data_IF_226914463507
#
_entry.id   IF_226914463507
#
_cell.length_a   1.000
_cell.length_b   1.000
_cell.length_c   1.000
_cell.angle_alpha   90.00
_cell.angle_beta   90.00
_cell.angle_gamma   90.00
#
_symmetry.space_group_name_H-M   'P 1'
#
loop_
_entity.id
_entity.type
_entity.pdbx_description
1 polymer ?
#
# COMPACT_ATOMS: atom_id res chain seq x y z
N UNK A 1 -0.55 -1.05 14.79
CA UNK A 1 -0.90 -0.17 16.19
C UNK A 1 -2.15 1.06 15.78
N UNK A 2 -3.34 0.73 16.68
CA UNK A 2 -4.55 1.73 16.10
C UNK A 2 -4.89 2.31 17.15
N UNK A 3 -6.38 2.68 17.49
CA UNK A 3 -7.27 3.20 18.24
C UNK A 3 -8.71 2.74 18.50
N UNK A 4 -8.74 1.69 18.76
CA UNK A 4 -10.27 0.64 18.90
C UNK A 4 -11.20 1.57 19.82
N UNK A 5 -12.32 1.12 20.10
CA UNK A 5 -13.46 1.17 20.58
C UNK A 5 -13.06 1.21 22.17
N UNK A 6 -12.36 0.15 22.38
CA UNK A 6 -12.33 -0.17 23.72
C UNK A 6 -10.85 0.77 24.57
N UNK A 7 -9.81 1.21 23.72
CA UNK A 7 -8.81 2.27 23.89
C UNK A 7 -9.20 3.25 24.01
N UNK A 8 -10.05 3.90 23.28
CA UNK A 8 -10.57 5.22 23.16
C UNK A 8 -11.30 4.96 24.33
N UNK A 9 -12.29 4.28 25.25
CA UNK A 9 -12.94 4.95 26.26
C UNK A 9 -12.37 4.23 27.72
N UNK A 10 -11.09 3.96 27.54
CA UNK A 10 -9.70 3.47 28.58
C UNK A 10 -9.43 4.98 28.86
N UNK A 11 -9.25 5.79 27.68
CA UNK A 11 -8.44 7.09 28.00
C UNK A 11 -9.63 8.58 28.04
N UNK A 12 -9.87 8.44 29.36
CA UNK A 12 -11.31 9.61 29.33
C UNK A 12 -10.70 11.08 28.71
N UNK A 13 -9.25 11.20 28.94
CA UNK A 13 -8.45 12.90 28.89
C UNK A 13 -7.64 12.71 27.29
N UNK A 14 -8.54 11.34 26.23
CA UNK A 14 -7.72 11.54 25.17
C UNK A 14 -8.36 12.87 24.19
N UNK A 15 -7.27 13.44 23.35
CA UNK A 15 -7.85 14.92 22.86
C UNK A 15 -7.59 14.59 21.36
N UNK A 16 -6.79 13.90 20.90
CA UNK A 16 -5.73 13.59 19.82
C UNK A 16 -5.35 12.02 19.30
N UNK A 17 -5.79 11.47 17.97
CA UNK A 17 -4.86 10.13 17.76
C UNK A 17 -4.17 11.25 16.64
N UNK A 18 -3.09 11.27 16.33
CA UNK A 18 -1.96 11.43 15.33
C UNK A 18 -1.14 9.67 15.00
N UNK A 19 -1.46 9.54 13.99
CA UNK A 19 -0.86 8.56 12.97
C UNK A 19 0.25 8.07 12.26
N UNK A 20 1.36 7.75 12.13
CA UNK A 20 2.16 7.47 11.34
C UNK A 20 2.40 6.82 10.23
N UNK A 21 0.65 6.47 9.72
CA UNK A 21 -0.23 5.44 8.40
C UNK A 21 -1.14 6.81 7.72
N UNK A 22 -1.03 6.09 6.41
CA UNK A 22 -1.62 7.07 5.62
C UNK A 22 -3.46 6.31 5.68
N UNK A 23 -3.30 4.74 6.01
CA UNK A 23 -4.66 4.29 6.58
C UNK A 23 -4.80 4.25 7.91
N UNK A 24 -6.43 4.11 8.19
CA UNK A 24 -7.22 4.65 9.37
C UNK A 24 -7.93 3.28 9.87
N UNK A 25 -7.83 2.14 9.08
CA UNK A 25 -8.21 0.79 9.27
C UNK A 25 -8.46 0.45 10.74
N UNK A 26 -7.69 0.91 11.61
CA UNK A 26 -7.07 0.33 13.26
C UNK A 26 -7.49 1.72 13.72
N UNK A 27 -8.74 2.78 13.79
CA UNK A 27 -8.91 3.71 14.50
C UNK A 27 -10.41 3.60 14.47
N UNK A 28 -11.16 3.72 15.33
CA UNK A 28 -12.56 4.03 15.42
C UNK A 28 -12.80 5.33 15.06
N UNK A 29 -12.95 5.64 13.99
CA UNK A 29 -13.07 7.33 13.38
C UNK A 29 -14.57 7.92 14.00
N UNK A 30 -15.52 6.57 14.21
CA UNK A 30 -17.25 7.30 14.95
C UNK A 30 -17.27 7.28 15.83
N UNK A 31 -15.99 6.33 17.08
CA UNK A 31 -16.00 6.61 18.37
C UNK A 31 -15.42 8.01 18.95
N UNK A 32 -13.90 8.47 17.96
CA UNK A 32 -13.57 9.77 17.64
C UNK A 32 -14.13 11.05 17.90
N UNK A 33 -15.07 10.94 16.78
CA UNK A 33 -16.02 12.23 16.27
C UNK A 33 -16.95 12.06 17.58
N UNK A 34 -17.52 11.06 18.02
CA UNK A 34 -18.56 10.82 18.88
C UNK A 34 -18.09 11.57 20.68
N UNK A 35 -16.74 11.95 20.85
CA UNK A 35 -15.94 12.34 21.86
C UNK A 35 -15.23 13.39 21.45
N UNK A 36 -15.39 14.16 20.06
CA UNK A 36 -14.91 14.92 19.80
C UNK A 36 -13.07 15.17 20.14
N UNK A 37 -12.73 13.55 19.80
CA UNK A 37 -10.88 13.42 19.77
C UNK A 37 -10.75 13.94 17.81
N UNK A 38 -9.87 14.69 18.24
CA UNK A 38 -9.10 14.87 16.50
C UNK A 38 -8.22 13.70 16.16
N UNK A 39 -8.46 13.79 14.95
CA UNK A 39 -7.85 12.49 14.33
C UNK A 39 -6.75 12.53 13.22
N UNK A 40 -5.73 12.62 13.20
CA UNK A 40 -4.52 13.14 12.24
C UNK A 40 -3.99 12.08 11.94
N UNK A 41 -3.90 11.78 9.80
CA UNK A 41 -2.85 10.98 9.99
C UNK A 41 -1.83 11.67 8.83
N UNK A 42 -0.78 10.67 7.79
CA UNK A 42 0.10 10.85 7.10
C UNK A 42 -0.13 10.52 5.77
N UNK A 43 -1.03 11.53 5.06
CA UNK A 43 -1.43 11.22 3.64
C UNK A 43 0.13 11.95 2.70
N UNK A 44 0.02 11.40 1.73
CA UNK A 44 0.92 11.60 0.27
C UNK A 44 2.38 11.81 0.80
N UNK A 45 2.76 11.51 1.82
CA UNK A 45 4.59 11.86 2.00
C UNK A 45 4.98 10.33 1.96
N UNK A 46 4.53 9.16 2.14
CA UNK A 46 4.71 7.75 1.38
C UNK A 46 4.52 7.33 0.49
N UNK A 47 3.51 7.90 -0.29
CA UNK A 47 2.86 7.46 -1.81
C UNK A 47 4.28 7.28 -3.06
N UNK A 48 5.18 7.82 -3.00
CA UNK A 48 6.46 7.14 -4.02
C UNK A 48 7.66 6.36 -3.82
N UNK A 49 7.50 5.96 -2.67
CA UNK A 49 8.50 4.76 -2.19
C UNK A 49 7.77 3.68 -2.11
N UNK A 50 6.64 3.56 -1.85
CA UNK A 50 5.47 2.54 -2.08
C UNK A 50 5.06 2.34 -3.08
N UNK A 51 4.71 3.70 -4.14
CA UNK A 51 4.76 2.83 -5.77
C UNK A 51 6.37 2.62 -6.49
N UNK A 52 7.12 3.09 -5.81
CA UNK A 52 8.63 2.50 -6.23
C UNK A 52 8.86 1.10 -6.04
N UNK A 53 8.70 0.64 -4.95
CA UNK A 53 8.94 -0.37 -4.31
C UNK A 53 7.90 -1.36 -4.91
N UNK A 54 6.32 -0.99 -5.41
CA UNK A 54 5.84 -1.82 -6.14
C UNK A 54 6.35 -2.11 -7.42
N UNK A 55 7.51 -1.10 -8.12
CA UNK A 55 7.64 -1.41 -9.80
C UNK A 55 9.13 -2.05 -9.55
N UNK A 56 9.45 -1.48 -8.38
CA UNK A 56 11.02 -2.54 -8.34
C UNK A 56 10.77 -3.96 -8.04
N UNK A 57 9.98 -4.48 -7.32
CA UNK A 57 9.19 -5.76 -7.36
C UNK A 57 8.97 -6.10 -8.23
N UNK A 58 8.23 -6.40 -8.79
CA UNK A 58 7.55 -6.44 -9.96
C UNK A 58 9.06 -6.50 -11.23
N UNK A 59 9.84 -5.73 -10.84
CA UNK A 59 10.72 -6.24 -12.28
C UNK A 59 11.89 -7.28 -11.26
N UNK A 60 11.62 -7.25 -10.10
CA UNK A 60 12.71 -8.16 -9.46
C UNK A 60 11.93 -9.55 -9.30
N UNK A 61 10.73 -9.51 -9.68
CA UNK A 61 10.31 -10.95 -10.04
C UNK A 61 10.37 -11.48 -11.55
N UNK A 62 9.86 -10.43 -12.57
CA UNK A 62 10.02 -10.82 -13.66
C UNK A 62 11.43 -11.12 -14.65
N UNK A 63 12.26 -10.65 -13.75
CA UNK A 63 13.77 -10.48 -14.09
C UNK A 63 14.21 -11.40 -13.18
N UNK A 64 13.98 -12.15 -12.33
CA UNK A 64 14.34 -12.57 -11.19
C UNK A 64 15.69 -12.37 -10.44
N UNK A 65 15.22 -11.38 -10.10
CA UNK A 65 17.14 -10.33 -10.25
C UNK A 65 17.39 -10.70 -9.05
N UNK A 66 16.54 -11.93 -8.20
CA UNK A 66 16.94 -12.06 -6.24
C UNK A 66 17.56 -13.58 -6.47
N UNK A 67 16.99 -14.03 -7.22
CA UNK A 67 17.56 -16.03 -7.05
C UNK A 67 18.25 -15.96 -8.95
N UNK A 68 19.67 -16.49 -8.31
CA UNK A 68 20.14 -17.55 -9.00
C UNK A 68 20.23 -18.96 -8.42
N UNK A 69 19.24 -19.44 -8.80
CA UNK A 69 19.48 -20.44 -7.53
C UNK A 69 20.55 -21.57 -8.07
N UNK A 70 21.68 -21.53 -8.67
CA UNK A 70 22.64 -22.87 -9.38
C UNK A 70 24.21 -22.29 -8.53
N UNK A 71 24.30 -21.04 -8.65
CA UNK A 71 25.35 -20.20 -8.22
C UNK A 71 26.33 -20.31 -9.95
N UNK A 72 25.42 -20.64 -10.64
CA UNK A 72 26.41 -20.83 -12.07
C UNK A 72 25.54 -19.21 -13.27
N UNK A 73 26.67 -18.49 -13.05
CA UNK A 73 26.26 -17.31 -14.22
C UNK A 73 25.72 -17.88 -15.48
N UNK A 74 24.84 -18.42 -15.80
CA UNK A 74 23.97 -19.06 -16.96
C UNK A 74 23.25 -17.90 -16.98
N UNK A 75 23.12 -17.92 -18.97
CA UNK A 75 21.94 -16.99 -19.69
C UNK A 75 20.50 -17.86 -19.24
N UNK A 76 19.61 -17.15 -18.60
CA UNK A 76 18.36 -18.01 -18.53
C UNK A 76 17.54 -16.70 -19.30
N UNK A 77 16.49 -17.08 -19.51
CA UNK A 77 15.22 -16.27 -20.37
C UNK A 77 14.25 -15.75 -19.10
N UNK A 78 14.07 -14.75 -18.89
CA UNK A 78 13.09 -14.19 -17.76
C UNK A 78 12.11 -13.06 -18.81
N UNK A 79 11.04 -12.55 -18.07
CA UNK A 79 10.09 -12.49 -18.79
C UNK A 79 9.96 -10.56 -19.06
N UNK A 80 9.71 -10.06 -20.08
CA UNK A 80 9.74 -8.59 -20.64
C UNK A 80 8.43 -8.15 -19.49
N UNK A 81 8.33 -6.90 -18.86
CA UNK A 81 7.45 -5.77 -18.65
C UNK A 81 6.96 -5.21 -19.62
N UNK A 82 7.87 -4.38 -20.64
CA UNK A 82 7.36 -3.79 -21.42
C UNK A 82 6.28 -3.89 -22.52
N UNK A 83 5.05 -3.22 -21.91
CA UNK A 83 3.70 -3.68 -23.16
C UNK A 83 2.71 -5.00 -22.80
N UNK A 84 3.09 -5.29 -21.03
CA UNK A 84 1.89 -5.74 -20.31
C UNK A 84 0.90 -5.56 -19.85
N UNK A 85 -0.26 -5.99 -19.79
CA UNK A 85 -0.85 -5.51 -18.96
C UNK A 85 -1.03 -5.80 -17.39
N UNK A 86 -1.27 -4.46 -16.66
CA UNK A 86 -1.04 -4.05 -15.01
C UNK A 86 -2.40 -3.99 -14.56
N UNK A 87 -2.64 -4.73 -13.41
CA UNK A 87 -4.23 -4.34 -12.57
C UNK A 87 -4.04 -3.97 -10.91
N UNK A 88 -4.38 -2.94 -11.07
CA UNK A 88 -4.71 -2.00 -9.72
C UNK A 88 -5.39 -2.16 -9.15
N UNK A 89 -5.38 -2.78 -7.69
CA UNK A 89 -6.93 -2.75 -7.04
C UNK A 89 -6.23 -1.56 -5.95
N UNK A 90 -7.51 -0.77 -6.39
CA UNK A 90 -7.81 0.58 -5.39
C UNK A 90 -6.42 1.59 -6.11
N UNK A 91 -7.45 2.50 -7.29
CA UNK A 91 -7.10 3.83 -7.96
C UNK A 91 -6.80 4.71 -6.68
N UNK A 92 -6.46 5.12 -5.96
CA UNK A 92 -5.94 5.99 -4.98
C UNK A 92 -4.64 6.83 -5.22
N UNK A 93 -4.09 7.93 -4.33
CA UNK A 93 -2.75 8.25 -4.28
C UNK A 93 -1.76 7.06 -5.15
N UNK A 94 -1.47 6.35 -4.02
CA UNK A 94 -0.57 4.86 -4.51
C UNK A 94 -1.04 4.41 -5.53
N UNK A 95 -2.21 4.10 -5.77
CA UNK A 95 -2.57 3.28 -7.15
C UNK A 95 -2.23 4.38 -8.11
N UNK A 96 -2.25 5.63 -8.10
CA UNK A 96 -1.74 6.36 -9.65
C UNK A 96 -0.58 6.64 -9.83
N UNK A 97 0.43 6.61 -8.63
CA UNK A 97 1.36 6.86 -8.59
C UNK A 97 2.49 5.65 -9.51
N UNK A 98 1.67 4.22 -9.26
CA UNK A 98 1.91 3.04 -9.65
C UNK A 98 1.52 2.68 -10.98
N UNK A 99 0.57 3.56 -11.59
CA UNK A 99 -0.19 3.20 -13.14
C UNK A 99 0.88 4.54 -13.48
N UNK A 100 1.05 5.68 -13.16
CA UNK A 100 2.09 6.59 -14.24
C UNK A 100 3.42 5.74 -14.55
N UNK A 101 4.22 4.95 -13.29
CA UNK A 101 5.47 4.45 -13.44
C UNK A 101 5.23 3.16 -13.96
N UNK A 102 4.18 2.43 -14.62
CA UNK A 102 4.13 1.29 -15.52
C UNK A 102 4.00 1.55 -16.54
N UNK A 103 3.22 2.60 -17.00
CA UNK A 103 3.03 3.64 -18.11
C UNK A 103 4.20 3.76 -18.56
N UNK A 104 5.13 4.10 -17.64
CA UNK A 104 6.39 4.68 -18.72
C UNK A 104 7.35 3.50 -19.33
N UNK A 105 6.80 2.39 -18.58
CA UNK A 105 7.59 0.70 -19.21
C UNK A 105 6.38 0.87 -20.51
N UNK A 106 5.73 1.07 -21.08
CA UNK A 106 4.64 1.06 -22.19
C UNK A 106 3.60 -0.04 -21.56
N UNK A 107 3.48 -0.13 -20.27
CA UNK A 107 1.63 -1.11 -19.86
C UNK A 107 0.56 -0.72 -19.93
N UNK A 108 0.04 -1.29 -19.91
CA UNK A 108 -1.42 -1.28 -20.57
C UNK A 108 -2.26 -1.46 -18.78
N UNK A 109 -2.43 -0.24 -18.61
CA UNK A 109 -3.18 -0.54 -16.85
C UNK A 109 -4.73 -0.63 -16.87
N UNK A 110 -4.93 -1.25 -15.98
CA UNK A 110 -6.38 -1.80 -15.47
C UNK A 110 -6.66 -1.59 -14.02
N UNK A 111 -7.85 -0.93 -13.28
CA UNK A 111 -7.73 -0.96 -11.81
C UNK A 111 -9.49 -1.61 -11.43
N UNK A 112 -9.68 -1.20 -10.65
CA UNK A 112 -10.60 -2.27 -9.65
C UNK A 112 -10.99 -0.67 -8.42
N UNK A 113 -11.64 -0.08 -8.32
CA UNK A 113 -11.97 0.65 -6.84
C UNK A 113 -13.77 0.32 -6.29
N UNK A 114 -14.10 0.92 -5.34
CA UNK A 114 -15.35 0.93 -4.71
C UNK A 114 -16.28 1.49 -5.27
N UNK A 115 -15.37 2.81 -6.11
CA UNK A 115 -16.14 3.96 -6.92
C UNK A 115 -15.33 3.91 -8.00
N UNK A 116 -15.83 4.09 -9.18
CA UNK A 116 -15.34 4.26 -10.57
C UNK A 116 -14.06 5.85 -10.29
N UNK A 117 -13.26 6.27 -10.80
CA UNK A 117 -12.43 7.53 -10.41
C UNK A 117 -13.03 8.29 -12.12
N UNK A 118 -13.49 9.36 -11.48
CA UNK A 118 -13.95 10.56 -11.78
C UNK A 118 -12.32 11.29 -13.03
N UNK A 119 -12.29 11.03 -14.38
CA UNK A 119 -11.01 11.79 -14.88
C UNK A 119 -9.95 10.49 -15.03
N UNK A 120 -10.43 9.10 -14.89
CA UNK A 120 -8.96 8.26 -15.39
C UNK A 120 -9.60 8.38 -16.80
N UNK A 121 -7.79 7.64 -17.31
CA UNK A 121 -8.12 7.06 -18.91
C UNK A 121 -7.97 5.46 -18.68
N UNK A 122 -7.54 4.89 -17.06
CA UNK A 122 -7.87 3.73 -16.65
C UNK A 122 -8.84 3.17 -17.09
N UNK A 123 -9.09 1.52 -17.33
CA UNK A 123 -10.36 0.98 -17.41
C UNK A 123 -10.48 0.19 -16.14
N UNK A 124 -11.86 -0.05 -15.70
CA UNK A 124 -12.24 -0.52 -14.40
C UNK A 124 -12.04 -2.29 -15.22
N UNK A 125 -12.00 -3.32 -14.16
CA UNK A 125 -11.91 -4.63 -14.22
C UNK A 125 -12.38 -5.00 -13.01
N UNK A 126 -12.98 -6.42 -12.96
CA UNK A 126 -13.21 -6.89 -11.25
C UNK A 126 -12.02 -7.76 -11.30
N UNK A 127 -11.58 -7.66 -9.70
CA UNK A 127 -10.52 -8.43 -9.42
C UNK A 127 -10.57 -8.73 -7.79
N UNK A 128 -10.93 -9.95 -7.59
CA UNK A 128 -11.08 -10.14 -6.43
C UNK A 128 -9.61 -11.24 -5.62
N UNK A 129 -9.44 -11.36 -4.17
CA UNK A 129 -8.35 -11.60 -3.93
C UNK A 129 -8.40 -13.08 -3.99
N UNK A 130 -9.40 -13.50 -4.13
CA UNK A 130 -9.61 -15.30 -4.35
C UNK A 130 -9.34 -15.66 -5.73
N UNK A 131 -9.90 -14.80 -6.55
CA UNK A 131 -10.01 -14.88 -7.90
C UNK A 131 -8.14 -15.02 -7.86
N UNK A 132 -7.64 -13.70 -7.56
CA UNK A 132 -5.72 -13.38 -7.59
C UNK A 132 -5.14 -14.49 -7.35
N UNK A 133 -5.20 -15.70 -6.21
CA UNK A 133 -4.33 -16.44 -5.64
C UNK A 133 -4.88 -17.58 -6.24
N UNK A 134 -6.42 -17.78 -7.02
CA UNK A 134 -6.63 -18.69 -8.36
C UNK A 134 -5.34 -18.86 -9.81
N UNK A 135 -5.71 -17.21 -9.74
CA UNK A 135 -4.91 -16.92 -11.41
C UNK A 135 -3.16 -17.36 -11.49
N UNK A 136 -3.25 -17.14 -10.09
CA UNK A 136 -1.21 -17.26 -9.84
C UNK A 136 -1.24 -18.77 -9.37
N UNK A 137 -2.14 -19.49 -9.11
CA UNK A 137 -1.98 -21.01 -9.16
C UNK A 137 -2.15 -21.25 -10.24
N UNK A 138 -3.29 -20.97 -10.90
CA UNK A 138 -3.42 -21.55 -12.34
C UNK A 138 -2.73 -20.69 -13.72
N UNK A 139 -1.51 -20.30 -13.20
CA UNK A 139 -0.45 -19.77 -14.59
C UNK A 139 -1.57 -18.96 -14.78
N UNK A 140 -2.50 -18.23 -14.59
CA UNK A 140 -3.29 -17.16 -15.35
C UNK A 140 -2.87 -15.78 -15.12
N UNK A 141 -2.06 -15.60 -13.95
CA UNK A 141 -1.45 -14.76 -13.81
C UNK A 141 0.23 -15.08 -13.53
N UNK A 142 0.79 -13.94 -14.64
CA UNK A 142 2.49 -14.36 -14.48
C UNK A 142 2.88 -13.62 -13.22
N UNK A 143 2.64 -13.03 -12.56
CA UNK A 143 3.07 -12.36 -11.00
C UNK A 143 2.50 -11.49 -10.15
N UNK A 144 2.68 -12.20 -8.60
CA UNK A 144 2.21 -10.76 -7.81
C UNK A 144 2.97 -10.65 -7.27
N UNK A 145 2.83 -8.81 -6.95
CA UNK A 145 3.44 -8.61 -5.67
C UNK A 145 2.61 -7.95 -4.79
N UNK A 146 2.46 -8.51 -3.16
CA UNK A 146 1.67 -8.18 -2.02
C UNK A 146 2.38 -7.41 -1.35
N UNK A 147 2.24 -6.19 -0.81
CA UNK A 147 2.45 -5.63 0.34
C UNK A 147 1.80 -5.23 1.39
N UNK A 148 0.60 -5.95 1.21
CA UNK A 148 -0.86 -5.78 1.92
C UNK A 148 -1.59 -7.01 1.91
N UNK A 149 -2.51 -7.22 2.89
CA UNK A 149 -3.08 -8.60 3.20
C UNK A 149 -4.28 -8.58 3.33
N UNK A 150 -5.15 -8.95 3.02
CA UNK A 150 -6.73 -9.01 4.04
C UNK A 150 -7.28 -8.96 5.22
N UNK A 151 -5.89 -10.10 5.54
CA UNK A 151 -6.00 -10.89 7.61
C UNK A 151 -4.36 -10.70 7.68
N UNK A 152 -3.71 -9.49 7.97
CA UNK A 152 -2.74 -9.02 8.35
C UNK A 152 -2.38 -9.04 9.63
N UNK A 153 -1.27 -10.09 10.26
CA UNK A 153 -0.05 -9.97 9.57
C UNK A 153 -0.30 -11.86 9.01
N UNK A 154 -1.36 -12.00 8.98
CA UNK A 154 -1.43 -13.15 8.12
C UNK A 154 -1.41 -13.28 6.82
N UNK A 155 -0.35 -14.06 6.34
CA UNK A 155 -0.35 -13.93 4.65
C UNK A 155 -0.78 -15.45 4.08
N UNK A 156 -1.92 -15.69 3.26
CA UNK A 156 -1.95 -17.13 2.61
C UNK A 156 -0.92 -17.97 2.39
N UNK A 157 -1.05 -18.91 3.05
CA UNK A 157 0.38 -20.56 2.95
C UNK A 157 0.57 -20.44 1.73
N UNK A 158 -0.38 -20.41 0.55
CA UNK A 158 -0.47 -21.02 -0.49
C UNK A 158 1.01 -19.94 -1.53
N UNK A 159 0.54 -18.86 -1.33
CA UNK A 159 1.67 -17.54 -1.57
C UNK A 159 2.96 -17.83 -1.45
N UNK A 160 3.30 -18.67 -0.17
CA UNK A 160 4.84 -18.82 0.15
C UNK A 160 5.67 -19.63 -0.91
N UNK A 161 4.77 -20.66 -1.87
CA UNK A 161 5.51 -21.44 -2.84
C UNK A 161 5.60 -20.99 -3.87
N UNK A 162 4.93 -19.81 -4.19
CA UNK A 162 5.00 -19.23 -5.67
C UNK A 162 6.27 -18.17 -5.97
N UNK A 163 6.97 -18.85 -6.87
CA UNK A 163 8.29 -18.51 -7.32
C UNK A 163 7.75 -17.21 -8.05
N UNK A 164 7.16 -17.09 -8.37
CA UNK A 164 5.96 -15.66 -9.17
C UNK A 164 5.38 -14.72 -7.99
N UNK A 165 5.80 -14.66 -7.01
CA UNK A 165 4.87 -14.09 -5.96
C UNK A 165 6.23 -13.08 -5.00
N UNK A 166 6.23 -12.00 -5.02
CA UNK A 166 7.48 -11.32 -3.52
C UNK A 166 5.89 -10.54 -2.79
N UNK A 167 6.30 -11.08 -1.30
CA UNK A 167 5.82 -10.65 -0.40
C UNK A 167 6.38 -10.04 0.55
N UNK A 168 5.85 -8.79 1.07
CA UNK A 168 5.96 -7.85 2.23
C UNK A 168 5.51 -7.59 3.15
N UNK A 169 6.40 -7.58 4.00
CA UNK A 169 5.62 -7.54 5.07
C UNK A 169 5.43 -6.18 5.48
N UNK A 170 4.74 -5.47 4.68
CA UNK A 170 4.12 -3.79 5.26
C UNK A 170 4.98 -2.75 4.96
N UNK A 171 6.00 -2.99 4.35
CA UNK A 171 7.74 -2.22 4.63
C UNK A 171 7.46 -1.06 3.35
N UNK A 172 6.60 -0.69 2.36
CA UNK A 172 7.10 -0.09 0.95
C UNK A 172 7.21 0.88 1.56
N UNK A 173 7.38 1.21 2.39
CA UNK A 173 7.50 2.55 3.25
C UNK A 173 8.69 3.17 3.87
N UNK A 174 9.40 2.56 3.93
CA UNK A 174 10.46 1.95 4.64
C UNK A 174 11.84 2.45 4.61
N UNK A 175 11.97 3.86 3.91
CA UNK A 175 13.27 4.76 3.85
C UNK A 175 13.04 5.92 4.90
N UNK A 176 14.24 5.99 4.92
CA UNK A 176 14.66 6.96 5.96
C UNK A 176 14.30 8.38 5.80
N UNK A 177 14.24 9.15 4.90
CA UNK A 177 13.50 10.47 3.77
C UNK A 177 11.58 9.96 4.55
N UNK A 178 10.81 8.76 4.13
CA UNK A 178 9.68 8.96 4.05
C UNK A 178 9.25 8.92 5.47
N UNK A 179 10.14 7.91 6.40
CA UNK A 179 9.95 7.94 7.65
C UNK A 179 9.97 9.04 8.76
N UNK A 180 10.97 10.06 8.41
CA UNK A 180 11.65 10.98 8.69
C UNK A 180 10.34 12.24 8.41
N UNK A 181 10.06 12.55 6.94
CA UNK A 181 8.83 13.07 7.02
C UNK A 181 7.43 12.71 7.54
N UNK A 182 7.06 11.61 7.65
CA UNK A 182 6.33 10.48 8.48
C UNK A 182 5.94 11.26 10.03
N UNK A 183 7.53 11.29 10.78
CA UNK A 183 7.55 11.51 11.85
C UNK A 183 7.30 13.31 12.42
N UNK A 184 7.55 13.80 11.39
CA UNK A 184 7.71 15.11 11.54
C UNK A 184 6.38 15.87 11.13
N UNK A 185 5.32 15.14 10.33
CA UNK A 185 3.83 15.36 10.26
C UNK A 185 3.37 15.45 11.55
N UNK A 186 3.54 14.16 12.33
CA UNK A 186 2.85 13.64 13.61
C UNK A 186 3.22 14.41 14.50
N UNK A 187 4.53 15.10 14.60
CA UNK A 187 4.92 15.68 15.66
C UNK A 187 4.12 16.91 15.44
N UNK A 188 4.46 17.83 14.19
CA UNK A 188 3.56 19.30 13.89
C UNK A 188 1.90 18.89 14.22
N UNK A 189 1.51 18.09 14.01
CA UNK A 189 -0.29 17.62 14.51
C UNK A 189 -0.20 17.71 15.70
N UNK A 190 0.76 17.18 16.38
CA UNK A 190 0.86 17.05 18.09
C UNK A 190 0.69 18.67 18.77
N UNK A 191 1.80 19.19 18.15
CA UNK A 191 2.32 20.19 18.54
C UNK A 191 0.95 21.28 18.28
N UNK A 192 0.35 21.56 17.03
CA UNK A 192 -0.75 21.94 16.43
C UNK A 192 -1.97 21.86 17.39
N UNK A 193 -2.25 20.85 17.69
CA UNK A 193 -3.24 20.18 18.90
C UNK A 193 -3.10 20.69 20.17
N UNK A 194 -1.96 21.01 20.64
CA UNK A 194 -1.94 21.74 21.80
C UNK A 194 -1.44 22.34 22.38
N UNK A 195 -1.35 23.36 21.01
CA UNK A 195 -0.65 25.05 20.65
C UNK A 195 -2.32 25.59 20.56
N UNK A 196 -3.35 25.15 20.10
CA UNK A 196 -4.64 25.31 19.41
C UNK A 196 -4.11 26.16 18.20
N UNK A 197 -3.19 25.42 17.40
CA UNK A 197 -3.63 25.95 16.12
C UNK A 197 -4.43 24.85 15.13
N UNK A 198 -4.69 25.11 14.01
CA UNK A 198 -5.08 24.14 12.62
C UNK A 198 -4.38 23.44 12.52
N UNK A 199 -4.91 22.01 12.80
CA UNK A 199 -3.88 20.77 12.44
C UNK A 199 -3.54 20.47 10.96
N UNK A 200 -2.52 20.07 10.66
CA UNK A 200 -2.29 20.20 9.15
C UNK A 200 -2.70 19.13 8.67
N UNK A 201 -3.05 18.38 8.69
CA UNK A 201 -3.67 16.70 8.48
C UNK A 201 -4.66 16.20 8.66
N UNK A 202 -5.86 16.91 9.57
CA UNK A 202 -7.01 16.63 9.77
C UNK A 202 -7.68 15.62 9.06
N UNK A 203 -8.83 14.69 9.99
CA UNK A 203 -9.05 13.21 9.37
C UNK A 203 -11.04 13.87 10.05
N UNK A 204 -10.85 13.69 11.08
CA UNK A 204 -11.92 13.97 11.83
C UNK A 204 -12.02 15.49 12.39
#
# INVERSE_FOLDING_TARGET
VGADAELIDSLPKLEIVATCSAGLDKIDLVKCKEKGIQVTNTPDVLTDDVADAAIGLTLAVLRRFVRSEDGEMGYKLTTKISGRSVGIIGLGRIGMAVAKRAEAFGCFISYRSRAEKPNTKYKGALVDESELVSALLEDRLAAAVLDVFEHEPQVPEELFGLENVVLLPHAASGTEETRKATADIVIENLEACFLNKPLLTPVV
#
